data_IF_392980812365
#
_entry.id   IF_392980812365
#
_cell.length_a   1.000
_cell.length_b   1.000
_cell.length_c   1.000
_cell.angle_alpha   90.00
_cell.angle_beta   90.00
_cell.angle_gamma   90.00
#
_symmetry.space_group_name_H-M   'P 1'
#
loop_
_entity.id
_entity.type
_entity.pdbx_description
1 polymer ?
#
# COMPACT_ATOMS: atom_id res chain seq x y z
N UNK A 1 -40.45 -14.06 -42.33
CA UNK A 1 -39.46 -14.50 -40.98
C UNK A 1 -39.11 -13.09 -40.78
N UNK A 2 -39.50 -12.66 -39.95
CA UNK A 2 -39.41 -10.73 -39.60
C UNK A 2 -38.52 -10.28 -38.46
N UNK A 3 -37.27 -10.25 -38.41
CA UNK A 3 -36.32 -9.68 -37.48
C UNK A 3 -37.27 -8.97 -36.57
N UNK A 4 -36.88 -9.31 -34.85
CA UNK A 4 -37.07 -7.96 -34.31
C UNK A 4 -35.84 -7.27 -33.99
N UNK A 5 -35.61 -5.83 -35.15
CA UNK A 5 -34.66 -5.25 -34.38
C UNK A 5 -34.75 -4.53 -33.56
N UNK A 6 -34.31 -4.78 -32.08
CA UNK A 6 -34.19 -3.97 -30.88
C UNK A 6 -34.01 -2.82 -31.00
N UNK A 7 -34.46 -1.76 -30.44
CA UNK A 7 -34.49 -0.25 -31.03
C UNK A 7 -33.44 0.38 -29.88
N UNK A 8 -32.58 0.94 -30.42
CA UNK A 8 -31.05 1.24 -29.86
C UNK A 8 -31.74 2.09 -28.74
N UNK A 9 -32.46 3.00 -28.78
CA UNK A 9 -33.11 4.12 -27.97
C UNK A 9 -33.71 3.53 -27.15
N UNK A 10 -34.42 2.43 -26.88
CA UNK A 10 -34.95 1.75 -25.82
C UNK A 10 -33.99 1.43 -24.96
N UNK A 11 -32.67 1.08 -24.97
CA UNK A 11 -31.57 0.46 -24.15
C UNK A 11 -31.06 1.96 -23.82
N UNK A 12 -30.77 3.01 -24.23
CA UNK A 12 -30.00 4.23 -24.23
C UNK A 12 -31.38 4.89 -22.82
N UNK A 13 -32.81 4.92 -22.63
CA UNK A 13 -33.42 5.13 -22.09
C UNK A 13 -33.43 4.22 -20.31
N UNK A 14 -33.24 3.08 -20.52
CA UNK A 14 -33.24 2.15 -19.25
C UNK A 14 -31.68 2.10 -18.85
N UNK A 15 -31.28 2.69 -19.60
CA UNK A 15 -29.61 2.70 -18.82
C UNK A 15 -28.96 3.88 -18.27
N UNK A 16 -29.69 5.24 -18.31
CA UNK A 16 -29.79 6.54 -17.68
C UNK A 16 -30.21 6.46 -16.32
N UNK A 17 -30.58 5.51 -15.11
CA UNK A 17 -31.11 5.81 -14.24
C UNK A 17 -30.34 5.45 -13.08
N UNK A 18 -28.98 5.84 -12.90
CA UNK A 18 -28.34 4.63 -11.85
C UNK A 18 -26.82 5.25 -11.60
N UNK A 19 -26.88 6.52 -12.30
CA UNK A 19 -25.68 7.69 -12.63
C UNK A 19 -26.27 8.85 -11.85
N UNK A 20 -26.85 9.23 -11.29
CA UNK A 20 -26.99 10.77 -11.48
C UNK A 20 -26.63 10.81 -9.95
N UNK A 21 -26.23 10.19 -9.25
CA UNK A 21 -26.28 10.83 -7.44
C UNK A 21 -24.49 11.29 -7.07
N UNK A 22 -23.29 11.14 -8.12
CA UNK A 22 -22.21 11.59 -7.82
C UNK A 22 -21.63 12.93 -8.81
N UNK A 23 -22.56 13.81 -9.17
CA UNK A 23 -21.78 14.89 -9.61
C UNK A 23 -22.06 16.41 -9.17
N UNK A 24 -22.21 16.41 -8.17
CA UNK A 24 -22.70 17.26 -7.37
C UNK A 24 -22.16 18.06 -6.06
N UNK A 25 -20.35 17.19 -6.03
CA UNK A 25 -19.70 17.63 -5.08
C UNK A 25 -18.39 16.95 -5.35
N UNK A 26 -17.55 17.49 -5.70
CA UNK A 26 -16.14 17.05 -6.06
C UNK A 26 -15.38 15.66 -5.53
N UNK A 27 -16.13 14.94 -4.42
CA UNK A 27 -15.26 13.87 -4.02
C UNK A 27 -16.21 12.66 -4.06
N UNK A 28 -16.17 12.13 -5.13
CA UNK A 28 -16.60 10.56 -4.79
C UNK A 28 -15.37 9.83 -3.79
N UNK A 29 -15.40 10.41 -2.38
CA UNK A 29 -14.91 9.00 -1.41
C UNK A 29 -15.21 7.73 -1.86
N UNK A 30 -14.82 7.28 -2.92
CA UNK A 30 -14.67 5.59 -2.79
C UNK A 30 -13.85 5.12 -1.09
N UNK A 31 -14.74 5.68 -0.50
CA UNK A 31 -14.45 4.30 1.19
C UNK A 31 -14.35 3.07 0.41
N UNK A 32 -13.35 2.96 -0.08
CA UNK A 32 -12.67 1.86 -0.09
C UNK A 32 -12.62 0.75 0.96
N UNK A 33 -13.68 -0.13 1.23
CA UNK A 33 -13.60 -0.45 2.95
C UNK A 33 -12.51 -1.56 2.61
N UNK A 34 -11.81 -1.34 3.99
CA UNK A 34 -10.66 -1.76 4.16
C UNK A 34 -10.58 -3.47 4.52
N UNK A 35 -12.04 -3.97 4.71
CA UNK A 35 -12.45 -5.16 4.65
C UNK A 35 -12.62 -6.20 3.26
N UNK A 36 -12.58 -4.88 2.37
CA UNK A 36 -12.75 -5.81 0.38
C UNK A 36 -11.58 -6.74 0.17
N UNK A 37 -10.72 -6.25 0.38
CA UNK A 37 -8.98 -6.66 0.00
C UNK A 37 -9.18 -7.93 0.99
N UNK A 38 -9.16 -8.01 2.30
CA UNK A 38 -8.74 -8.92 3.47
C UNK A 38 -9.79 -10.38 3.07
N UNK A 39 -10.72 -9.91 2.86
CA UNK A 39 -11.68 -11.09 2.06
C UNK A 39 -11.03 -12.08 1.20
N UNK A 40 -10.24 -11.24 0.03
CA UNK A 40 -9.53 -12.22 -1.23
C UNK A 40 -8.14 -12.98 0.14
N UNK A 41 -7.78 -13.13 1.28
CA UNK A 41 -6.72 -13.68 1.53
C UNK A 41 -7.23 -15.47 1.74
N UNK A 42 -6.50 -16.35 1.24
CA UNK A 42 -6.68 -17.41 1.20
C UNK A 42 -5.85 -18.39 2.43
N UNK A 43 -5.00 -18.18 3.22
CA UNK A 43 -4.32 -18.73 3.97
C UNK A 43 -4.07 -17.98 5.50
N UNK A 44 -4.24 -16.63 5.52
CA UNK A 44 -4.06 -16.16 6.62
C UNK A 44 -5.53 -15.80 7.24
N UNK A 45 -6.39 -15.09 7.97
CA UNK A 45 -7.10 -14.41 8.17
C UNK A 45 -7.81 -13.45 7.84
N UNK A 46 -8.95 -12.97 8.25
CA UNK A 46 -9.09 -11.39 8.09
C UNK A 46 -8.14 -10.91 9.18
N UNK A 47 -8.20 -11.18 10.46
CA UNK A 47 -7.86 -10.41 11.60
C UNK A 47 -6.14 -10.34 11.69
N UNK A 48 -5.80 -11.18 10.62
CA UNK A 48 -4.05 -11.42 10.52
C UNK A 48 -3.49 -10.14 9.51
N UNK A 49 -4.63 -9.97 8.43
CA UNK A 49 -4.41 -9.58 7.87
C UNK A 49 -4.10 -8.16 8.29
N UNK A 50 -5.01 -7.63 8.71
CA UNK A 50 -5.62 -5.99 9.86
C UNK A 50 -4.49 -6.03 10.28
N UNK A 51 -3.80 -7.13 11.30
CA UNK A 51 -2.47 -6.55 12.04
C UNK A 51 -1.25 -6.46 11.00
N UNK A 52 -1.26 -7.40 9.92
CA UNK A 52 0.25 -6.85 9.36
C UNK A 52 -0.28 -5.81 8.31
N UNK A 53 -1.27 -5.40 7.88
CA UNK A 53 -1.21 -4.29 7.04
C UNK A 53 -0.87 -2.96 8.29
N UNK A 54 -1.51 -2.97 9.27
CA UNK A 54 -1.21 -1.84 10.48
C UNK A 54 0.00 -2.14 11.19
N UNK A 55 0.82 -3.25 11.06
CA UNK A 55 2.14 -3.51 11.94
C UNK A 55 3.04 -2.78 10.20
N UNK A 56 2.53 -3.07 8.47
CA UNK A 56 3.29 -2.37 7.50
C UNK A 56 3.16 -0.87 7.54
N UNK A 57 2.34 -0.09 8.24
CA UNK A 57 2.07 1.01 8.25
C UNK A 57 2.61 1.50 9.42
N UNK A 58 2.99 0.95 10.47
CA UNK A 58 3.81 1.59 11.82
C UNK A 58 5.43 1.29 11.13
N UNK A 59 5.52 0.42 10.44
CA UNK A 59 7.01 0.37 9.96
C UNK A 59 7.67 1.00 8.69
N UNK A 60 6.81 1.28 8.08
CA UNK A 60 7.02 2.23 6.92
C UNK A 60 5.53 3.00 6.67
N UNK A 61 5.53 4.19 7.66
CA UNK A 61 4.71 5.34 7.69
C UNK A 61 4.89 6.50 6.90
N UNK A 62 3.45 6.26 6.12
CA UNK A 62 3.47 7.31 4.77
C UNK A 62 2.12 8.06 4.91
N UNK A 63 2.06 9.08 5.81
CA UNK A 63 0.53 9.56 5.42
C UNK A 63 -0.41 9.39 4.14
N UNK A 64 0.55 9.92 2.93
CA UNK A 64 -0.07 9.95 1.60
C UNK A 64 -0.84 8.83 1.09
N UNK A 65 0.07 7.88 1.08
CA UNK A 65 -0.44 6.47 0.71
C UNK A 65 -1.37 5.86 1.36
N UNK A 66 -2.88 5.99 0.71
CA UNK A 66 -3.61 4.65 1.15
C UNK A 66 -3.28 3.40 1.27
N UNK A 67 -3.96 3.11 2.30
CA UNK A 67 -4.26 1.28 2.89
C UNK A 67 -4.12 0.44 1.55
N UNK A 68 -4.53 0.77 0.38
CA UNK A 68 -4.91 -0.19 -0.59
C UNK A 68 -3.35 -0.56 -1.22
N UNK A 69 -2.11 0.27 -0.66
CA UNK A 69 -0.42 0.06 -1.29
C UNK A 69 -0.16 -1.07 -0.22
N UNK A 70 -0.61 -0.79 1.32
CA UNK A 70 -0.31 -2.13 2.23
C UNK A 70 -1.08 -3.06 2.23
N UNK A 71 -2.07 -2.87 1.88
CA UNK A 71 -2.72 -4.35 1.70
C UNK A 71 -1.96 -5.41 -0.01
N UNK A 72 -0.92 -4.77 -0.77
CA UNK A 72 -0.68 -5.32 -1.36
C UNK A 72 0.70 -6.13 -0.32
N UNK A 73 1.24 -5.83 0.94
CA UNK A 73 2.27 -5.95 1.24
C UNK A 73 1.48 -7.29 2.40
N UNK A 74 -0.25 -7.78 2.68
CA UNK A 74 -0.74 -8.69 3.31
C UNK A 74 -0.79 -9.79 2.27
N UNK A 75 -1.23 -9.43 0.41
CA UNK A 75 -1.11 -10.05 -0.30
C UNK A 75 0.01 -11.10 -0.51
N UNK A 76 0.92 -10.40 -0.50
CA UNK A 76 2.68 -10.81 -0.65
C UNK A 76 2.68 -11.89 0.49
N UNK A 77 2.34 -11.56 1.51
CA UNK A 77 2.76 -12.01 2.75
C UNK A 77 1.25 -13.60 2.94
N UNK A 78 0.40 -13.42 2.41
CA UNK A 78 -0.67 -14.21 1.92
C UNK A 78 -0.39 -15.59 0.92
N UNK A 79 0.46 -14.80 -0.13
CA UNK A 79 0.95 -15.11 -0.84
C UNK A 79 2.18 -16.22 -0.77
N UNK A 80 2.78 -16.21 0.23
CA UNK A 80 4.43 -16.40 0.47
C UNK A 80 3.98 -17.37 1.70
N UNK A 81 3.00 -17.37 2.68
CA UNK A 81 2.26 -18.26 3.32
C UNK A 81 1.76 -19.47 3.21
N UNK A 82 0.80 -19.51 1.81
CA UNK A 82 0.40 -20.78 1.09
C UNK A 82 1.22 -21.55 0.23
N UNK A 83 2.40 -20.77 0.23
CA UNK A 83 3.36 -21.83 -0.56
C UNK A 83 4.45 -22.45 0.55
N UNK A 84 4.50 -21.64 1.81
CA UNK A 84 5.31 -22.03 2.86
C UNK A 84 4.78 -22.30 4.17
N UNK A 85 4.38 -23.09 4.09
CA UNK A 85 3.93 -23.53 5.88
C UNK A 85 4.97 -23.09 6.69
N UNK A 86 6.07 -22.61 6.82
CA UNK A 86 6.87 -22.72 7.74
C UNK A 86 6.45 -20.94 8.03
N UNK A 87 6.24 -20.07 6.63
CA UNK A 87 5.94 -18.40 6.75
C UNK A 87 5.02 -18.46 7.41
N UNK A 88 3.34 -19.71 7.28
CA UNK A 88 2.48 -19.10 7.72
C UNK A 88 2.32 -19.48 9.21
N UNK A 89 3.02 -20.43 9.32
CA UNK A 89 3.79 -20.34 11.36
C UNK A 89 4.30 -19.61 11.86
N UNK A 90 5.24 -18.72 11.45
CA UNK A 90 5.55 -17.68 11.35
C UNK A 90 4.87 -16.49 11.91
N UNK A 91 3.77 -16.13 10.42
CA UNK A 91 2.98 -14.82 10.89
C UNK A 91 1.93 -15.12 11.47
N UNK A 92 1.52 -16.27 12.01
CA UNK A 92 -0.14 -16.42 12.78
C UNK A 92 0.76 -16.42 14.16
N UNK A 93 1.92 -17.14 14.51
CA UNK A 93 2.46 -17.11 16.16
C UNK A 93 2.80 -15.70 16.42
N UNK A 94 3.20 -15.13 15.06
CA UNK A 94 3.54 -13.69 15.28
C UNK A 94 2.45 -12.76 16.04
N UNK A 95 1.56 -13.05 15.32
CA UNK A 95 0.30 -12.05 15.54
C UNK A 95 -0.52 -12.41 16.66
N UNK A 96 -0.19 -13.53 16.53
CA UNK A 96 -0.72 -14.32 18.26
C UNK A 96 -0.24 -13.80 19.49
N UNK A 97 1.24 -13.68 19.35
CA UNK A 97 1.84 -13.08 20.42
C UNK A 97 1.87 -11.67 20.60
N UNK A 98 1.57 -10.77 19.13
CA UNK A 98 1.01 -9.08 19.55
C UNK A 98 -0.13 -8.91 20.00
N UNK A 99 -1.22 -10.18 19.85
CA UNK A 99 -2.05 -9.90 20.41
C UNK A 99 -2.04 -9.88 22.10
N UNK A 100 -1.36 -11.09 22.84
CA UNK A 100 -0.91 -11.15 23.70
C UNK A 100 0.20 -10.15 24.18
N UNK A 101 0.39 -9.50 23.98
CA UNK A 101 1.76 -8.23 24.37
C UNK A 101 0.90 -7.55 25.36
N UNK A 102 -0.21 -7.04 25.35
CA UNK A 102 -0.83 -6.36 26.31
C UNK A 102 -2.37 -6.65 26.90
N UNK A 103 -3.16 -6.27 27.63
CA UNK A 103 -3.94 -6.89 28.30
C UNK A 103 -5.06 -6.26 27.19
N UNK A 104 -4.88 -5.46 26.25
CA UNK A 104 -5.36 -4.81 24.85
C UNK A 104 -5.27 -5.09 23.64
N UNK A 105 -6.07 -5.73 22.71
CA UNK A 105 -5.93 -6.10 21.22
C UNK A 105 -4.66 -5.24 20.73
N UNK A 106 -3.45 -5.17 20.08
CA UNK A 106 -2.84 -5.04 19.70
C UNK A 106 -3.53 -3.28 18.37
N UNK A 107 -4.34 -4.26 17.83
CA UNK A 107 -5.13 -3.38 16.71
C UNK A 107 -6.18 -2.22 17.59
N UNK A 108 -6.53 -2.09 19.03
CA UNK A 108 -7.02 -1.54 19.34
C UNK A 108 -6.14 0.27 20.37
N UNK A 109 -4.90 -0.37 20.45
CA UNK A 109 -3.73 0.44 21.10
C UNK A 109 -3.45 1.84 20.72
N UNK A 110 -2.94 2.78 21.00
CA UNK A 110 -3.04 4.09 19.90
C UNK A 110 -1.49 3.70 19.48
N UNK A 111 -1.07 4.50 18.28
CA UNK A 111 0.11 4.22 17.65
C UNK A 111 1.17 4.68 18.32
N UNK A 112 1.35 5.11 19.06
CA UNK A 112 2.46 5.30 20.02
C UNK A 112 2.90 4.03 21.05
N UNK A 113 1.46 3.21 21.63
CA UNK A 113 1.77 1.86 22.18
C UNK A 113 1.79 1.30 21.23
N UNK A 114 1.16 1.15 19.76
CA UNK A 114 1.72 0.31 19.00
C UNK A 114 3.09 0.13 18.59
N UNK A 115 3.67 1.50 18.39
CA UNK A 115 5.14 1.53 18.07
C UNK A 115 6.16 1.08 19.13
N UNK A 116 5.90 0.72 20.71
CA UNK A 116 6.48 0.47 21.76
C UNK A 116 6.46 -0.99 21.81
N UNK A 117 5.69 -1.24 21.25
CA UNK A 117 5.38 -2.93 21.41
C UNK A 117 6.53 -3.59 20.17
N UNK A 118 6.13 -3.08 19.17
CA UNK A 118 6.84 -3.21 18.06
C UNK A 118 8.39 -3.25 18.19
N UNK A 119 8.73 -1.97 18.75
CA UNK A 119 9.81 -2.06 19.09
C UNK A 119 10.67 -2.90 19.94
N UNK A 120 9.56 -3.36 20.91
CA UNK A 120 9.78 -4.95 21.08
C UNK A 120 10.67 -5.92 21.19
N UNK A 121 9.90 -6.23 20.03
CA UNK A 121 10.11 -7.59 18.94
C UNK A 121 10.56 -7.41 17.71
N UNK A 122 11.46 -5.93 17.75
CA UNK A 122 12.28 -5.51 16.25
C UNK A 122 13.55 -6.83 15.46
N UNK A 123 13.79 -7.11 16.42
CA UNK A 123 14.83 -7.98 16.61
C UNK A 123 14.14 -9.56 15.81
N UNK A 124 13.23 -10.03 16.41
CA UNK A 124 12.24 -10.83 16.11
C UNK A 124 12.12 -11.50 14.63
N UNK A 125 12.22 -12.86 13.80
CA UNK A 125 11.80 -13.22 12.90
C UNK A 125 10.74 -12.30 12.36
N UNK A 126 9.63 -12.65 12.77
CA UNK A 126 8.31 -12.46 12.96
C UNK A 126 7.87 -10.92 12.09
N UNK A 127 8.51 -9.56 12.84
CA UNK A 127 9.28 -8.46 12.53
C UNK A 127 10.47 -8.13 11.22
N UNK A 128 11.18 -8.98 10.87
CA UNK A 128 12.11 -9.08 10.16
C UNK A 128 11.47 -9.79 8.97
N UNK A 129 10.73 -10.47 8.64
CA UNK A 129 9.58 -11.51 7.73
C UNK A 129 9.06 -10.16 7.14
N UNK A 130 7.82 -9.41 7.99
CA UNK A 130 6.92 -8.13 7.65
C UNK A 130 7.65 -6.98 7.23
N UNK A 131 8.69 -6.76 7.61
CA UNK A 131 9.56 -5.59 7.48
C UNK A 131 10.20 -5.25 6.02
N UNK A 132 10.67 -6.81 5.86
CA UNK A 132 11.32 -7.12 4.55
C UNK A 132 10.47 -7.52 3.51
N UNK A 133 9.15 -7.98 3.60
CA UNK A 133 8.33 -7.95 2.48
C UNK A 133 7.71 -6.33 2.43
N UNK A 134 7.31 -5.41 3.21
CA UNK A 134 6.77 -4.43 3.52
C UNK A 134 7.74 -3.72 2.59
N UNK A 135 8.93 -3.23 2.65
CA UNK A 135 10.13 -2.82 2.28
C UNK A 135 9.80 -3.26 0.01
N UNK A 136 9.74 -4.39 0.22
CA UNK A 136 9.77 -5.08 -1.59
C UNK A 136 8.53 -4.58 -2.11
N UNK A 137 7.32 -5.02 -1.35
CA UNK A 137 6.17 -4.68 -1.87
C UNK A 137 5.44 -3.06 -1.97
N UNK A 138 6.25 -2.68 -0.87
CA UNK A 138 6.07 -1.14 -1.20
C UNK A 138 7.20 -0.05 -2.31
N UNK A 139 7.82 -0.23 -1.85
CA UNK A 139 8.67 0.02 -3.12
C UNK A 139 9.42 0.01 -4.12
N UNK A 140 8.82 -1.53 -4.49
CA UNK A 140 8.87 -2.46 -6.13
C UNK A 140 7.45 -1.81 -6.74
N UNK A 141 6.58 -0.96 -6.48
CA UNK A 141 5.03 -0.71 -6.75
C UNK A 141 5.68 0.71 -8.03
N UNK A 142 5.40 0.76 -8.96
CA UNK A 142 5.09 1.96 -9.99
C UNK A 142 4.25 2.91 -9.82
N UNK A 143 2.95 2.19 -8.56
CA UNK A 143 2.10 3.28 -8.49
C UNK A 143 2.36 3.86 -7.13
N UNK A 144 3.00 3.26 -6.35
CA UNK A 144 3.40 4.02 -5.41
C UNK A 144 4.65 4.85 -5.72
N UNK A 145 5.35 4.42 -6.44
CA UNK A 145 6.35 5.56 -6.83
C UNK A 145 5.62 7.19 -7.30
N UNK A 146 4.64 6.66 -7.98
CA UNK A 146 4.01 8.20 -9.03
C UNK A 146 3.87 9.26 -7.11
N UNK A 147 3.26 8.50 -6.32
CA UNK A 147 2.37 9.02 -4.88
C UNK A 147 3.80 9.69 -4.45
N UNK A 148 5.32 9.02 -4.62
CA UNK A 148 6.46 9.93 -3.85
C UNK A 148 6.96 10.34 -4.59
N UNK A 149 6.67 10.60 -5.97
CA UNK A 149 7.58 11.93 -6.79
C UNK A 149 8.61 10.84 -7.81
N UNK A 150 8.76 9.80 -7.21
CA UNK A 150 9.89 8.85 -8.03
C UNK A 150 9.34 8.54 -9.51
N UNK A 151 10.36 9.01 -10.98
CA UNK A 151 10.04 8.92 -11.83
C UNK A 151 10.26 6.92 -12.39
N UNK A 152 10.59 6.28 -11.59
CA UNK A 152 10.75 5.54 -12.05
C UNK A 152 12.53 5.24 -12.46
N UNK A 153 13.15 3.94 -13.43
CA UNK A 153 14.21 4.01 -13.50
C UNK A 153 14.25 4.72 -14.59
N UNK A 154 15.99 5.49 -15.06
CA UNK A 154 16.36 6.07 -15.70
C UNK A 154 17.55 5.56 -16.49
N UNK A 155 18.09 4.51 -16.49
CA UNK A 155 19.65 3.97 -16.84
C UNK A 155 19.27 4.04 -18.09
N UNK A 156 18.05 3.30 -18.71
CA UNK A 156 17.75 3.05 -20.39
C UNK A 156 17.23 5.16 -21.05
N UNK A 157 17.38 6.00 -19.88
CA UNK A 157 16.78 7.15 -20.52
C UNK A 157 18.28 8.15 -20.27
N UNK A 158 19.25 7.64 -20.17
CA UNK A 158 20.73 8.19 -20.02
C UNK A 158 20.94 8.94 -18.80
N UNK A 159 19.83 8.48 -17.24
CA UNK A 159 20.16 8.44 -16.19
C UNK A 159 19.57 9.78 -15.42
N UNK A 160 19.57 9.84 -14.43
CA UNK A 160 18.93 11.29 -13.80
C UNK A 160 19.83 12.29 -14.47
N UNK A 161 20.18 12.64 -15.36
CA UNK A 161 20.98 14.38 -15.30
C UNK A 161 19.55 15.13 -15.58
N UNK A 162 18.84 14.81 -16.57
CA UNK A 162 17.82 15.59 -17.51
C UNK A 162 16.77 15.06 -16.79
N UNK A 163 16.34 14.63 -15.59
CA UNK A 163 15.33 13.75 -15.28
C UNK A 163 15.06 14.24 -13.84
N UNK A 164 15.16 15.77 -13.45
CA UNK A 164 14.72 15.90 -11.77
C UNK A 164 15.70 15.90 -10.64
N UNK A 165 17.14 15.21 -11.25
CA UNK A 165 17.99 15.10 -9.84
C UNK A 165 18.11 16.56 -9.38
N UNK A 166 18.05 17.40 -10.43
CA UNK A 166 18.56 18.40 -10.01
C UNK A 166 17.34 19.36 -9.82
N UNK A 167 16.09 18.97 -9.75
CA UNK A 167 14.62 19.46 -9.30
C UNK A 167 14.49 19.81 -8.17
N UNK A 168 15.99 19.65 -7.03
CA UNK A 168 15.31 19.54 -5.83
C UNK A 168 14.44 20.51 -4.92
N UNK A 169 13.70 20.97 -4.60
CA UNK A 169 12.11 22.23 -4.10
C UNK A 169 13.33 22.70 -2.45
N UNK A 170 13.83 21.30 -2.28
CA UNK A 170 14.12 22.01 -1.03
C UNK A 170 15.69 21.73 -0.17
N UNK A 171 16.24 21.70 -1.34
CA UNK A 171 17.65 22.22 -1.17
C UNK A 171 18.07 23.31 -1.84
N UNK A 172 18.91 24.72 -0.93
CA UNK A 172 19.05 25.90 -1.91
C UNK A 172 20.40 25.96 -3.10
N UNK A 173 20.14 26.39 -4.35
CA UNK A 173 21.14 25.99 -5.25
C UNK A 173 22.51 26.35 -4.89
N UNK A 174 23.39 25.66 -4.86
CA UNK A 174 24.68 25.54 -4.57
C UNK A 174 25.28 27.16 -4.99
N UNK A 175 26.46 27.42 -3.89
CA UNK A 175 27.05 28.74 -4.67
C UNK A 175 27.89 28.38 -5.84
N UNK A 176 28.36 28.88 -7.15
CA UNK A 176 28.93 29.19 -8.41
C UNK A 176 29.88 28.15 -7.78
N UNK A 177 30.45 28.73 -7.14
CA UNK A 177 31.94 28.18 -6.44
C UNK A 177 32.03 27.03 -5.79
N UNK A 178 31.51 26.10 -5.35
CA UNK A 178 30.82 24.63 -5.15
C UNK A 178 30.28 23.95 -6.59
N UNK A 179 30.17 24.38 -7.67
CA UNK A 179 29.87 24.08 -9.37
C UNK A 179 31.21 23.39 -9.59
N UNK A 180 31.34 22.50 -10.71
CA UNK A 180 31.98 22.27 -11.61
C UNK A 180 32.73 23.01 -12.34
N UNK A 181 33.45 23.65 -13.04
CA UNK A 181 33.54 24.78 -13.85
C UNK A 181 33.28 24.12 -15.22
N UNK A 182 32.57 24.26 -15.92
CA UNK A 182 32.01 24.15 -17.43
C UNK A 182 33.32 24.15 -17.82
N UNK A 183 33.49 22.54 -18.81
CA UNK A 183 35.06 22.18 -19.44
C UNK A 183 34.53 22.59 -20.63
#
# INVERSE_FOLDING_TARGET
>A
MTSHEIHRRQFLKTSGGLAAAAAASGTVSLTFSVSAWAKELTTLSEHEGKMLLRMARQIYPHPSLADMYYAGVVNDLDREARENPQTAALIKEGVAKLDLATDIQWLELSDGNQLEVLRGIETSPFFQKVKGTALISLYNNPLVWRELGYEGPSAHLGGYIDRGFNDLRWLEEPPESASPKAG
#
